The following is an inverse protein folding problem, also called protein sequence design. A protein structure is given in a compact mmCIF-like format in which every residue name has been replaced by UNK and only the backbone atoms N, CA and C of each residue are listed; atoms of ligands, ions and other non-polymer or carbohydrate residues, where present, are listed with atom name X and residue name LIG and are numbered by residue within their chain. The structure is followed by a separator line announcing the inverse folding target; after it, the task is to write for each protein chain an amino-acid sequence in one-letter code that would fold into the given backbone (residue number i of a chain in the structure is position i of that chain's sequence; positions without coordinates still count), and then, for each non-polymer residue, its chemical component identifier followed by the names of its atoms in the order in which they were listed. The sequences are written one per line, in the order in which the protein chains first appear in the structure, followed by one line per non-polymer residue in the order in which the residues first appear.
data_IF_002361514763
#
_entry.id   IF_002361514763
#
_cell.length_a   1.000
_cell.length_b   1.000
_cell.length_c   1.000
_cell.angle_alpha   90.00
_cell.angle_beta   90.00
_cell.angle_gamma   90.00
#
_symmetry.space_group_name_H-M   'P 1'
#
loop_
_entity.id
_entity.type
_entity.pdbx_description
1 polymer ?
#
# COMPACT_ATOMS: atom_id res chain seq x y z
N UNK A 1 -7.00 -7.11 16.97
CA UNK A 1 -7.56 -5.83 15.96
C UNK A 1 -6.90 -6.27 14.20
N UNK A 2 -7.96 -6.67 13.33
CA UNK A 2 -7.62 -6.50 12.04
C UNK A 2 -7.81 -5.67 11.13
N UNK A 3 -7.01 -5.43 10.19
CA UNK A 3 -7.22 -4.89 9.00
C UNK A 3 -8.27 -5.23 8.16
N UNK A 4 -9.24 -4.76 7.77
CA UNK A 4 -10.40 -5.28 6.76
C UNK A 4 -9.72 -5.42 5.20
N UNK A 5 -9.88 -6.70 4.75
CA UNK A 5 -9.48 -6.82 3.42
C UNK A 5 -10.95 -7.10 2.77
N UNK A 6 -11.00 -6.49 1.09
CA UNK A 6 -12.46 -6.97 0.82
C UNK A 6 -11.55 -8.12 -0.35
N UNK A 7 -12.49 -9.05 -0.48
CA UNK A 7 -11.81 -9.42 -2.02
C UNK A 7 -12.96 -9.21 -3.27
N UNK A 8 -11.82 -8.92 -4.32
CA UNK A 8 -12.47 -8.35 -5.57
C UNK A 8 -11.14 -9.13 -6.99
N UNK A 9 -12.11 -8.47 -8.11
CA UNK A 9 -11.37 -8.91 -9.62
C UNK A 9 -10.96 -7.86 -9.94
N UNK A 10 -9.53 -7.83 -10.70
CA UNK A 10 -9.56 -6.37 -11.47
C UNK A 10 -10.80 -6.87 -12.73
N UNK A 11 -11.32 -6.20 -13.20
CA UNK A 11 -12.66 -5.87 -13.83
C UNK A 11 -14.03 -5.52 -13.34
N UNK A 12 -14.20 -6.19 -12.43
CA UNK A 12 -15.26 -6.39 -11.33
C UNK A 12 -15.99 -4.51 -11.48
N UNK A 13 -17.02 -4.21 -11.05
CA UNK A 13 -17.50 -2.51 -10.88
C UNK A 13 -16.90 -2.42 -9.28
N UNK A 14 -16.80 -1.08 -9.99
CA UNK A 14 -16.02 -0.23 -8.75
C UNK A 14 -16.36 -0.57 -7.39
N UNK A 15 -16.41 -0.84 -6.22
CA UNK A 15 -16.81 -0.80 -4.95
C UNK A 15 -17.58 0.12 -4.23
N UNK A 16 -18.48 -0.24 -3.37
CA UNK A 16 -19.40 1.45 -2.61
C UNK A 16 -18.73 1.42 -1.60
N UNK A 17 -17.47 0.92 -0.67
CA UNK A 17 -16.93 0.61 0.39
C UNK A 17 -15.78 2.00 0.28
N UNK A 18 -15.78 2.52 1.68
CA UNK A 18 -14.35 3.28 1.66
C UNK A 18 -13.35 2.97 1.92
N UNK A 19 -12.59 3.15 0.46
CA UNK A 19 -11.54 2.47 -0.10
C UNK A 19 -9.98 3.33 0.94
N UNK A 20 -8.90 2.91 1.53
CA UNK A 20 -8.02 3.95 1.58
C UNK A 20 -6.76 3.93 0.98
N UNK A 21 -7.10 5.62 0.59
CA UNK A 21 -6.42 6.36 -0.49
C UNK A 21 -5.35 6.46 -0.34
N UNK A 22 -4.40 6.86 -1.25
CA UNK A 22 -3.03 6.89 -1.30
C UNK A 22 -2.80 8.56 -0.48
N UNK A 23 -1.83 8.47 0.66
CA UNK A 23 -2.32 9.90 1.38
C UNK A 23 -3.10 10.57 1.41
N UNK A 24 -3.93 9.94 1.26
CA UNK A 24 -6.11 10.51 1.81
C UNK A 24 -5.90 11.76 0.77
N UNK A 25 -5.21 11.85 -0.19
CA UNK A 25 -5.77 13.00 -1.50
C UNK A 25 -4.90 12.45 -2.79
N UNK A 26 -5.72 13.04 -3.93
CA UNK A 26 -5.22 13.14 -4.96
C UNK A 26 -3.73 12.99 -5.53
N UNK A 27 -2.96 12.70 -6.03
CA UNK A 27 -1.49 12.31 -5.86
C UNK A 27 -1.39 13.32 -7.19
N UNK A 28 0.17 13.93 -7.38
CA UNK A 28 1.00 14.32 -8.20
C UNK A 28 1.83 13.51 -8.50
N UNK A 29 0.80 12.35 -9.54
CA UNK A 29 1.42 10.92 -10.04
C UNK A 29 2.34 10.97 -11.21
N UNK A 30 2.99 10.05 -11.75
CA UNK A 30 3.61 9.53 -13.00
C UNK A 30 2.73 9.86 -13.78
N UNK A 31 3.13 10.62 -15.18
CA UNK A 31 2.35 10.48 -16.45
C UNK A 31 1.89 9.31 -17.02
N UNK A 32 0.32 9.39 -17.36
CA UNK A 32 -0.17 8.15 -17.86
C UNK A 32 -0.76 6.89 -16.63
N UNK A 33 -0.34 7.37 -15.07
CA UNK A 33 -0.94 6.75 -14.14
C UNK A 33 -2.32 7.12 -14.03
N UNK A 34 -3.33 7.09 -12.90
CA UNK A 34 -4.49 8.03 -12.08
C UNK A 34 -3.92 8.47 -10.97
N UNK A 35 -4.28 9.34 -10.66
CA UNK A 35 -3.86 10.24 -9.37
C UNK A 35 -4.34 9.56 -8.38
N UNK A 36 -5.92 9.19 -8.39
CA UNK A 36 -6.49 8.49 -7.36
C UNK A 36 -6.25 7.29 -7.09
N UNK A 37 -5.29 6.69 -6.09
CA UNK A 37 -4.78 5.42 -5.92
C UNK A 37 -5.07 4.77 -4.52
N UNK A 38 -5.71 3.39 -4.52
CA UNK A 38 -6.09 3.03 -3.39
C UNK A 38 -5.06 1.45 -3.02
N UNK A 39 -5.10 1.11 -1.88
CA UNK A 39 -4.13 0.41 -1.61
C UNK A 39 -4.78 -1.07 -1.87
N UNK A 40 -4.31 -2.01 -2.44
CA UNK A 40 -4.40 -2.99 -2.76
C UNK A 40 -3.11 -4.47 -2.38
N UNK A 41 -3.90 -5.53 -2.28
CA UNK A 41 -2.51 -7.19 -2.17
C UNK A 41 -2.94 -7.83 -3.02
N UNK A 42 -2.24 -8.27 -3.59
CA UNK A 42 -2.07 -9.64 -4.65
C UNK A 42 -1.21 -10.39 -4.22
N UNK A 43 -1.09 -11.42 -4.48
CA UNK A 43 0.22 -12.92 -4.54
C UNK A 43 0.46 -13.31 -6.11
N UNK A 44 1.68 -13.52 -5.67
CA UNK A 44 2.65 -13.78 -6.84
C UNK A 44 3.37 -15.20 -5.92
N UNK A 45 3.09 -16.17 -6.66
CA UNK A 45 4.23 -17.43 -6.52
C UNK A 45 4.49 -17.36 -4.50
N UNK A 46 3.36 -17.33 -3.78
CA UNK A 46 2.83 -17.24 -2.57
C UNK A 46 3.23 -16.08 -1.64
N UNK A 47 4.17 -14.97 -2.43
CA UNK A 47 4.66 -13.67 -1.76
C UNK A 47 3.26 -12.43 -1.65
N UNK A 48 3.23 -11.85 -0.82
CA UNK A 48 2.15 -10.83 -0.94
C UNK A 48 2.99 -9.88 -1.40
N UNK A 49 2.23 -8.96 -2.62
CA UNK A 49 2.58 -7.95 -3.14
C UNK A 49 1.52 -6.87 -3.42
N UNK A 50 1.78 -5.79 -2.09
CA UNK A 50 1.08 -4.73 -2.09
C UNK A 50 1.56 -3.65 -3.29
N UNK A 51 0.12 -3.21 -4.11
CA UNK A 51 0.14 -2.22 -4.79
C UNK A 51 -1.15 -1.20 -5.32
N UNK A 52 -1.75 -1.27 -6.31
CA UNK A 52 -2.70 -0.09 -6.32
C UNK A 52 -3.66 -0.08 -7.12
N UNK A 53 -4.92 0.26 -7.08
CA UNK A 53 -6.23 0.16 -7.71
C UNK A 53 -6.62 1.47 -7.78
N UNK A 54 -7.01 1.37 -9.31
CA UNK A 54 -8.35 2.96 -9.62
C UNK A 54 -9.70 2.32 -9.85
N UNK A 55 -10.40 3.43 -10.38
CA UNK A 55 -11.30 3.81 -10.95
C UNK A 55 -11.09 3.86 -12.55
N UNK A 56 -11.25 3.02 -13.13
CA UNK A 56 -11.18 2.91 -14.91
C UNK A 56 -12.71 2.84 -14.98
N UNK A 57 -13.49 3.85 -15.37
CA UNK A 57 -14.83 3.83 -16.62
C UNK A 57 -15.70 2.88 -15.41
N UNK A 58 -15.38 2.99 -14.44
CA UNK A 58 -16.40 2.20 -12.98
C UNK A 58 -16.34 0.71 -12.47
N UNK A 59 -14.97 0.19 -13.06
CA UNK A 59 -14.51 -0.92 -13.43
C UNK A 59 -13.35 -0.97 -12.15
N UNK A 60 -12.89 -1.89 -11.18
CA UNK A 60 -11.24 -1.66 -10.72
C UNK A 60 -10.46 -1.77 -11.93
N UNK A 61 -9.54 -0.95 -11.84
CA UNK A 61 -7.80 -1.54 -12.67
C UNK A 61 -6.91 -1.37 -11.55
N UNK A 62 -6.00 -2.43 -11.81
CA UNK A 62 -4.60 -2.68 -10.84
C UNK A 62 -3.70 -2.56 -11.43
N UNK A 63 -2.34 -2.30 -10.40
CA UNK A 63 -1.56 -2.48 -11.11
C UNK A 63 -0.45 -2.63 -9.91
N UNK A 64 0.13 -4.34 -9.58
CA UNK A 64 1.01 -4.41 -8.96
C UNK A 64 3.01 -4.65 -9.57
N UNK A 65 4.06 -5.09 -8.91
CA UNK A 65 4.97 -5.31 -9.49
C UNK A 65 5.94 -6.29 -8.47
N UNK A 66 6.31 -7.05 -9.37
CA UNK A 66 7.23 -7.91 -8.52
C UNK A 66 8.46 -8.32 -9.26
N UNK A 67 9.35 -9.37 -9.23
CA UNK A 67 10.26 -9.70 -9.30
C UNK A 67 10.94 -8.85 -10.74
N UNK A 68 11.18 -7.80 -10.76
CA UNK A 68 11.47 -6.70 -12.01
C UNK A 68 10.14 -6.17 -12.95
N UNK A 69 9.15 -7.31 -12.83
CA UNK A 69 8.03 -6.92 -13.41
C UNK A 69 7.24 -5.94 -13.10
N UNK A 70 6.25 -5.39 -13.92
CA UNK A 70 5.32 -4.51 -13.96
C UNK A 70 4.15 -5.46 -14.38
N UNK A 71 2.78 -5.63 -13.41
CA UNK A 71 1.58 -6.32 -13.62
C UNK A 71 0.73 -5.38 -13.53
N UNK A 72 0.04 -4.84 -14.93
CA UNK A 72 -0.95 -3.54 -15.50
C UNK A 72 -1.93 -4.09 -15.77
N UNK A 73 -3.31 -4.09 -15.07
CA UNK A 73 -4.62 -4.73 -16.02
C UNK A 73 -5.10 -5.75 -15.36
N UNK A 74 -5.01 -6.92 -16.37
CA UNK A 74 -6.08 -8.25 -15.68
C UNK A 74 -5.02 -9.11 -15.30
N UNK A 75 -4.72 -8.43 -13.70
CA UNK A 75 -4.00 -9.28 -12.52
C UNK A 75 -5.30 -10.56 -12.05
N UNK A 76 -6.50 -10.59 -12.01
CA UNK A 76 -7.32 -12.13 -11.79
C UNK A 76 -8.03 -11.56 -10.01
N UNK A 77 -7.82 -11.91 -9.17
CA UNK A 77 -8.17 -11.88 -7.78
C UNK A 77 -7.43 -11.28 -6.74
N UNK A 78 -7.78 -10.14 -6.13
CA UNK A 78 -6.85 -9.51 -5.34
C UNK A 78 -7.49 -8.54 -4.07
N UNK A 79 -7.53 -8.03 -2.96
CA UNK A 79 -7.77 -7.93 -2.17
C UNK A 79 -7.46 -6.28 -1.64
N UNK A 80 -8.11 -5.52 -1.53
CA UNK A 80 -8.43 -4.30 -0.92
C UNK A 80 -8.85 -3.61 -0.07
N UNK A 81 -8.13 -2.80 0.52
CA UNK A 81 -7.93 -2.45 1.82
C UNK A 81 -9.29 -1.16 2.52
N UNK A 82 -10.21 -1.88 2.98
CA UNK A 82 -10.85 -0.66 3.55
C UNK A 82 -11.13 -0.14 4.80
N UNK A 83 -11.54 1.08 5.04
CA UNK A 83 -11.86 1.81 5.96
C UNK A 83 -13.17 1.10 6.89
N UNK A 84 -13.01 0.45 7.90
CA UNK A 84 -14.24 -0.06 9.23
C UNK A 84 -14.42 1.14 9.76
N UNK A 85 -15.90 1.52 9.42
CA UNK A 85 -16.69 2.49 10.13
C UNK A 85 -15.98 2.79 11.54
N UNK A 86 -16.22 3.86 11.80
CA UNK A 86 -15.51 4.58 12.96
C UNK A 86 -16.05 4.10 14.75
N UNK A 87 -17.24 4.02 14.24
CA UNK A 87 -17.89 3.26 15.30
C UNK A 87 -17.69 2.07 15.83
N UNK A 88 -16.67 0.64 14.85
CA UNK A 88 -16.75 -0.75 14.95
C UNK A 88 -15.00 -0.56 15.53
N UNK A 89 -13.93 0.42 15.00
CA UNK A 89 -13.00 0.19 14.62
C UNK A 89 -11.96 0.57 15.75
N UNK A 90 -11.11 0.10 16.32
CA UNK A 90 -10.28 0.06 17.52
C UNK A 90 -9.03 1.04 17.37
N UNK A 91 -8.84 1.11 16.09
CA UNK A 91 -7.34 1.64 15.24
C UNK A 91 -7.83 3.05 14.16
N UNK A 92 -6.89 3.56 13.96
CA UNK A 92 -6.42 4.42 12.94
C UNK A 92 -5.47 4.52 12.17
N UNK A 93 -5.59 4.89 10.52
CA UNK A 93 -4.70 4.77 9.62
C UNK A 93 -4.41 6.29 9.75
N UNK A 94 -2.98 6.10 9.10
CA UNK A 94 -2.11 7.68 9.16
C UNK A 94 -1.02 7.03 7.80
N UNK A 95 -0.33 8.18 7.35
CA UNK A 95 0.53 7.95 6.18
C UNK A 95 1.60 8.42 7.10
N UNK A 96 2.87 8.03 7.09
CA UNK A 96 3.70 8.26 7.98
C UNK A 96 5.36 8.43 7.36
N UNK A 97 5.89 9.54 7.23
CA UNK A 97 7.34 9.42 6.85
C UNK A 97 7.94 7.95 6.94
N UNK A 98 8.91 7.36 6.29
CA UNK A 98 9.85 6.03 6.13
C UNK A 98 10.18 5.95 7.70
N UNK A 99 11.21 7.53 7.58
CA UNK A 99 11.97 7.01 9.29
C UNK A 99 11.24 6.84 10.29
N UNK A 100 9.95 7.52 10.60
CA UNK A 100 8.99 7.48 11.83
C UNK A 100 8.45 5.62 11.83
N UNK A 101 8.01 5.55 10.42
CA UNK A 101 7.21 4.31 10.28
C UNK A 101 8.51 3.07 10.57
N UNK A 102 9.37 3.49 10.62
CA UNK A 102 10.76 2.31 10.44
C UNK A 102 11.55 2.27 12.03
N UNK A 103 10.66 3.06 12.87
CA UNK A 103 11.60 3.07 13.82
C UNK A 103 11.51 1.81 14.80
N UNK A 104 12.36 1.68 15.87
CA UNK A 104 12.76 0.34 16.87
C UNK A 104 12.13 1.10 17.98
N UNK A 105 11.66 2.36 18.47
CA UNK A 105 11.45 2.26 19.60
C UNK A 105 10.21 1.81 20.48
N UNK A 106 10.46 1.62 21.68
CA UNK A 106 10.06 0.34 22.55
C UNK A 106 8.60 1.00 22.74
N UNK A 107 8.25 2.39 22.70
CA UNK A 107 6.68 2.83 22.79
C UNK A 107 6.25 3.29 21.50
N UNK A 108 6.97 3.18 20.52
CA UNK A 108 5.96 2.72 19.16
C UNK A 108 5.01 2.77 19.08
N UNK A 109 3.63 3.69 18.75
CA UNK A 109 2.04 3.76 18.70
C UNK A 109 1.96 3.40 17.43
N UNK A 110 2.45 3.78 16.32
CA UNK A 110 2.38 3.81 14.62
C UNK A 110 3.03 2.56 13.89
N UNK A 111 1.97 1.33 13.55
CA UNK A 111 2.78 0.25 13.15
C UNK A 111 2.32 0.31 11.86
N UNK A 112 3.42 -0.06 10.73
CA UNK A 112 3.16 -0.55 9.68
C UNK A 112 2.12 -1.15 9.38
N UNK A 113 1.02 -1.24 8.41
CA UNK A 113 0.25 -2.15 7.79
C UNK A 113 0.87 -3.09 7.44
N UNK A 114 1.43 -4.43 7.85
CA UNK A 114 1.96 -5.56 7.23
C UNK A 114 1.31 -6.70 6.95
N UNK A 115 1.63 -7.46 5.82
CA UNK A 115 1.68 -8.70 5.84
C UNK A 115 2.76 -9.81 6.10
N UNK A 116 2.47 -10.82 6.60
CA UNK A 116 3.61 -11.65 6.70
C UNK A 116 4.46 -12.63 5.91
N UNK A 117 5.46 -12.01 5.60
CA UNK A 117 6.04 -13.68 4.87
C UNK A 117 7.68 -14.22 5.40
N UNK A 118 7.63 -15.10 5.01
CA UNK A 118 9.19 -15.87 5.44
C UNK A 118 10.56 -14.71 4.74
N UNK A 119 9.98 -14.63 3.54
CA UNK A 119 11.11 -13.49 3.06
C UNK A 119 11.22 -12.36 3.32
N UNK A 120 10.28 -11.74 4.00
CA UNK A 120 10.06 -10.24 4.86
C UNK A 120 8.71 -9.88 4.64
N UNK A 121 8.24 -9.38 5.55
CA UNK A 121 6.95 -8.46 5.63
C UNK A 121 6.71 -7.29 4.69
N UNK A 122 5.77 -7.08 4.04
CA UNK A 122 5.61 -6.26 2.81
C UNK A 122 4.60 -5.18 3.81
N UNK A 123 4.49 -3.82 3.46
CA UNK A 123 3.60 -3.00 3.62
C UNK A 123 3.28 -2.40 2.22
N UNK A 124 2.56 -1.25 2.37
CA UNK A 124 2.05 0.04 1.21
C UNK A 124 2.60 1.04 1.53
N UNK A 125 3.57 1.63 0.64
CA UNK A 125 3.51 3.36 0.90
C UNK A 125 3.73 4.08 -0.43
N UNK A 126 3.48 4.94 -0.24
CA UNK A 126 3.91 6.11 -1.57
C UNK A 126 4.91 6.42 -1.96
N UNK A 127 5.86 6.06 -3.14
CA UNK A 127 7.12 6.43 -2.94
C UNK A 127 7.43 7.74 -3.97
N UNK A 128 8.35 8.19 -4.07
CA UNK A 128 8.28 9.48 -5.25
C UNK A 128 9.59 9.04 -5.68
N UNK A 129 9.11 9.37 -7.09
CA UNK A 129 10.17 9.30 -8.06
C UNK A 129 10.07 10.26 -9.15
N UNK A 130 11.35 11.26 -9.24
CA UNK A 130 11.58 12.18 -9.97
C UNK A 130 10.46 13.48 -9.34
N UNK A 131 10.28 13.50 -8.30
CA UNK A 131 9.39 14.49 -7.56
C UNK A 131 7.39 13.87 -7.85
N UNK A 132 7.94 12.61 -8.51
CA UNK A 132 6.36 12.42 -8.50
C UNK A 132 5.51 11.28 -7.65
N UNK A 133 4.35 11.24 -7.44
CA UNK A 133 4.31 10.40 -5.96
C UNK A 133 3.71 8.77 -7.00
N UNK A 134 3.74 7.77 -6.13
CA UNK A 134 3.50 6.49 -6.96
C UNK A 134 3.13 5.39 -5.63
N UNK A 135 1.86 4.96 -5.51
CA UNK A 135 1.54 4.33 -4.41
C UNK A 135 2.21 2.45 -5.08
N UNK A 136 3.05 1.78 -4.25
CA UNK A 136 3.41 0.42 -4.12
C UNK A 136 3.67 -0.26 -2.80
N UNK A 137 4.77 -1.02 -2.86
CA UNK A 137 5.50 -1.89 -2.05
C UNK A 137 6.64 -1.52 -0.87
N UNK A 138 6.79 -1.49 0.56
CA UNK A 138 7.36 -1.23 1.23
C UNK A 138 7.62 -2.56 1.74
N UNK A 139 9.18 -3.13 1.79
CA UNK A 139 9.76 -3.88 2.72
C UNK A 139 10.88 -2.68 4.09
N UNK A 140 9.90 -2.90 4.96
CA UNK A 140 10.32 -1.47 5.96
C UNK A 140 11.91 -2.09 6.28
N UNK A 141 12.17 -3.55 7.02
CA UNK A 141 13.15 -4.09 7.55
C UNK A 141 13.94 -4.27 6.62
N UNK A 142 14.24 -4.39 5.34
CA UNK A 142 15.21 -4.10 4.37
C UNK A 142 15.63 -3.00 3.59
N UNK A 143 14.88 -1.76 4.05
CA UNK A 143 15.30 -0.29 3.11
C UNK A 143 14.42 -0.59 1.87
N UNK A 144 13.82 -1.30 1.46
CA UNK A 144 13.34 -1.31 -0.04
C UNK A 144 11.88 -0.52 -0.05
N UNK A 145 11.89 -0.18 -1.39
CA UNK A 145 10.12 0.79 -1.91
C UNK A 145 10.38 0.09 -3.44
N UNK A 146 8.90 -0.20 -4.10
CA UNK A 146 9.11 -0.23 -5.43
C UNK A 146 7.59 -0.31 -5.84
N UNK A 147 7.30 0.49 -7.08
CA UNK A 147 6.23 0.63 -7.57
C UNK A 147 6.18 0.04 -9.24
N UNK A 148 5.13 -0.13 -9.64
CA UNK A 148 5.13 -1.09 -11.18
C UNK A 148 4.57 0.60 -11.80
N UNK A 149 5.54 0.42 -13.26
CA UNK A 149 5.36 1.64 -14.21
C UNK A 149 6.09 1.62 -15.11
N UNK A 150 5.71 2.09 -16.84
CA UNK A 150 6.46 1.84 -17.82
C UNK A 150 7.15 0.47 -18.03
N UNK A 151 6.37 -0.37 -18.00
CA UNK A 151 6.85 -2.03 -18.16
C UNK A 151 7.70 -2.51 -17.09
N UNK A 152 8.17 -1.85 -16.15
CA UNK A 152 9.18 -2.71 -14.99
C UNK A 152 8.61 -2.48 -13.63
N UNK A 153 9.50 -3.01 -12.97
CA UNK A 153 9.62 -2.70 -11.53
C UNK A 153 10.65 -1.46 -11.23
N UNK A 154 10.04 -0.09 -10.49
CA UNK A 154 11.08 1.02 -10.46
C UNK A 154 11.13 0.39 -8.77
N UNK A 155 12.40 0.85 -8.10
CA UNK A 155 12.91 0.58 -7.03
C UNK A 155 13.84 1.57 -6.15
N UNK A 156 13.53 1.98 -5.11
CA UNK A 156 14.62 2.52 -3.95
C UNK A 156 14.80 1.49 -3.26
N UNK A 157 16.49 1.78 -2.47
CA UNK A 157 16.85 1.33 -1.66
C UNK A 157 17.82 1.76 -0.72
N UNK A 158 17.75 1.27 0.59
CA UNK A 158 18.55 2.19 1.82
C UNK A 158 18.38 3.59 1.95
N UNK A 159 18.98 4.69 1.51
CA UNK A 159 18.64 5.77 2.42
C UNK A 159 17.81 6.46 0.99
N UNK A 160 17.84 6.82 -0.18
CA UNK A 160 16.55 6.73 -1.18
C UNK A 160 15.39 5.84 -1.49
N UNK A 161 15.19 4.78 -0.46
CA UNK A 161 13.75 4.31 0.32
C UNK A 161 13.79 5.54 0.97
N UNK A 162 14.43 5.16 2.54
CA UNK A 162 14.24 6.23 3.68
C UNK A 162 13.79 7.85 3.46
N UNK A 163 14.13 8.35 2.49
CA UNK A 163 14.35 9.92 2.29
C UNK A 163 12.59 9.96 1.05
N UNK A 164 12.29 9.02 0.49
CA UNK A 164 11.48 8.83 -0.39
C UNK A 164 10.22 8.46 -0.63
N UNK A 165 9.53 8.25 0.52
CA UNK A 165 8.37 6.93 1.18
C UNK A 165 7.90 7.01 2.15
N UNK A 166 6.77 7.43 2.01
CA UNK A 166 5.74 7.43 3.19
C UNK A 166 4.80 6.42 3.14
N UNK A 167 4.76 5.90 4.33
CA UNK A 167 4.34 4.44 4.81
C UNK A 167 3.31 4.32 5.08
N UNK A 168 2.39 3.44 5.31
CA UNK A 168 0.57 3.13 5.87
C UNK A 168 0.93 2.71 6.94
N UNK A 169 0.46 3.45 8.45
CA UNK A 169 0.90 3.11 9.71
C UNK A 169 -0.43 3.16 9.97
N UNK A 170 -0.84 2.61 11.25
CA UNK A 170 -1.66 2.47 11.76
C UNK A 170 -1.45 2.35 13.50
N UNK A 171 -2.03 2.80 14.56
CA UNK A 171 -1.82 3.19 15.63
C UNK A 171 -3.51 2.80 16.32
N UNK A 172 -3.45 1.57 17.38
CA UNK A 172 -4.61 1.37 18.47
C UNK A 172 -4.92 2.60 19.13
N UNK A 173 -6.63 3.12 19.08
CA UNK A 173 -7.16 4.21 20.05
C UNK A 173 -7.12 3.13 21.15
N UNK A 174 -7.16 4.30 22.46
CA UNK A 174 -7.31 3.59 23.84
C UNK A 174 -8.11 2.64 24.05
N UNK A 175 -7.81 1.57 24.78
CA UNK A 175 -8.55 0.45 25.20
C UNK A 175 -8.33 -0.50 24.37
N UNK A 176 -7.71 -0.35 23.29
CA UNK A 176 -7.54 -1.63 21.77
C UNK A 176 -5.90 -2.01 22.25
N UNK A 177 -5.32 -3.10 21.77
CA UNK A 177 -3.98 -3.41 21.36
C UNK A 177 -4.11 -4.35 19.71
N UNK A 178 -3.54 -4.48 19.22
CA UNK A 178 -2.85 -5.16 18.28
C UNK A 178 -2.38 -6.68 19.21
N UNK A 179 -2.95 -8.03 18.22
CA UNK A 179 -2.92 -8.92 18.79
C UNK A 179 -1.40 -9.37 17.72
#
# INVERSE_FOLDING_TARGET
MIDEWMDIRAGDPWPDRILVKALDKTLDTIPGENPDQYVALWYQAGEPVMGRIWNENGKVAANFCWNKNEYKGNVGSIQVLVHLSEHVRGFDYQWLPYPQAASFDKDKEWIPVHVNNTKGDISSGVITFDGKQILGKVDVRNEKSSAGFGGKENMLVGPACASNTIVLCRKARPGYKFD
#
